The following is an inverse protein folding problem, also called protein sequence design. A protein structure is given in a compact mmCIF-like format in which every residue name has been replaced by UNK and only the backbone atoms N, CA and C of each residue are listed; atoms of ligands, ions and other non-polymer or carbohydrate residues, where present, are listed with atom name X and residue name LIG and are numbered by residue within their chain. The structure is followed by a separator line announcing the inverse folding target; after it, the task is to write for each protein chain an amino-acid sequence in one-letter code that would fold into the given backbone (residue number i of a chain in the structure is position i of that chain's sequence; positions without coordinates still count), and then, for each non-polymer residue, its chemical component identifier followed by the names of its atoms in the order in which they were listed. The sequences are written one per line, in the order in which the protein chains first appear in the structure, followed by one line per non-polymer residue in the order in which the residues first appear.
data_IF_948986710419
#
_entry.id   IF_948986710419
#
_cell.length_a   1.000
_cell.length_b   1.000
_cell.length_c   1.000
_cell.angle_alpha   90.00
_cell.angle_beta   90.00
_cell.angle_gamma   90.00
#
_symmetry.space_group_name_H-M   'P 1'
#
loop_
_entity.id
_entity.type
_entity.pdbx_description
1 polymer ?
#
# COMPACT_ATOMS: atom_id res chain seq x y z
N UNK A 1 -20.63 7.90 -1.73
CA UNK A 1 -20.15 9.50 -1.30
C UNK A 1 -21.79 10.20 -2.07
N UNK A 2 -22.11 11.07 -1.09
CA UNK A 2 -23.54 11.75 -1.36
C UNK A 2 -23.15 12.77 -2.38
N UNK A 3 -23.90 13.49 -3.00
CA UNK A 3 -23.25 14.46 -3.93
C UNK A 3 -23.19 15.86 -3.44
N UNK A 4 -23.97 15.72 -2.09
CA UNK A 4 -23.88 17.05 -1.09
C UNK A 4 -22.12 16.86 -0.43
N UNK A 5 -21.74 16.27 -0.49
CA UNK A 5 -20.71 15.88 0.27
C UNK A 5 -19.34 16.01 -0.99
N UNK A 6 -19.40 16.25 -2.29
CA UNK A 6 -18.54 16.81 -3.23
C UNK A 6 -18.71 18.03 -3.59
N UNK A 7 -19.94 18.48 -3.37
CA UNK A 7 -20.16 20.35 -3.39
C UNK A 7 -19.51 21.05 -1.79
N UNK A 8 -19.77 20.08 -0.54
CA UNK A 8 -18.88 20.92 0.48
C UNK A 8 -18.02 21.36 0.60
N UNK A 9 -17.21 22.11 0.16
CA UNK A 9 -15.62 22.38 -0.04
C UNK A 9 -15.10 22.76 1.67
N UNK A 10 -15.29 21.37 2.07
CA UNK A 10 -14.68 21.43 3.51
C UNK A 10 -12.58 21.56 3.31
N UNK A 11 -12.15 22.42 3.73
CA UNK A 11 -11.06 22.71 3.44
C UNK A 11 -9.99 21.72 3.33
N UNK A 12 -9.50 20.90 2.20
CA UNK A 12 -8.80 19.95 2.71
C UNK A 12 -7.84 19.79 3.57
N UNK A 13 -6.90 19.06 3.86
CA UNK A 13 -5.41 18.50 4.59
C UNK A 13 -4.47 19.99 4.00
N UNK A 14 -3.98 20.26 4.79
CA UNK A 14 -2.80 21.28 4.27
C UNK A 14 -1.42 20.22 3.54
N UNK A 15 -0.92 20.59 2.42
CA UNK A 15 -0.04 19.81 1.83
C UNK A 15 1.34 20.11 2.96
N UNK A 16 1.45 20.59 3.94
CA UNK A 16 2.38 20.84 5.12
C UNK A 16 2.15 19.52 5.83
N UNK A 17 0.77 19.03 5.95
CA UNK A 17 0.22 18.02 7.09
C UNK A 17 0.84 16.77 6.39
N UNK A 18 0.28 16.67 4.82
CA UNK A 18 0.94 15.57 3.71
C UNK A 18 2.14 15.08 3.68
N UNK A 19 3.06 16.28 3.36
CA UNK A 19 4.50 16.06 3.83
C UNK A 19 5.40 15.66 4.73
N UNK A 20 4.94 16.04 5.90
CA UNK A 20 4.97 15.52 7.72
C UNK A 20 4.98 13.61 7.43
N UNK A 21 3.98 12.95 6.70
CA UNK A 21 3.44 11.88 6.99
C UNK A 21 4.52 10.89 5.61
N UNK A 22 4.21 12.14 4.30
CA UNK A 22 5.35 11.48 3.16
C UNK A 22 7.03 11.42 3.89
N UNK A 23 7.33 12.27 4.62
CA UNK A 23 8.63 12.60 5.08
C UNK A 23 8.97 11.37 6.12
N UNK A 24 7.97 10.87 7.01
CA UNK A 24 7.90 10.09 7.84
C UNK A 24 7.84 8.40 7.29
N UNK A 25 6.95 8.38 6.75
CA UNK A 25 7.09 6.74 6.07
C UNK A 25 8.40 6.67 4.87
N UNK A 26 9.13 7.67 4.70
CA UNK A 26 10.20 7.59 3.99
C UNK A 26 11.45 7.44 4.66
N UNK A 27 11.48 8.06 5.81
CA UNK A 27 12.40 7.61 6.90
C UNK A 27 12.18 6.11 7.23
N UNK A 28 11.18 5.35 7.51
CA UNK A 28 10.73 4.21 7.89
C UNK A 28 11.56 3.29 7.02
N UNK A 29 11.52 3.86 5.72
CA UNK A 29 11.81 2.96 4.41
C UNK A 29 13.18 3.14 4.57
N UNK A 30 13.55 4.01 4.59
CA UNK A 30 15.43 3.95 4.87
C UNK A 30 15.92 3.37 5.74
N UNK A 31 15.09 3.27 7.02
CA UNK A 31 15.63 2.49 8.28
C UNK A 31 15.61 0.88 8.18
N UNK A 32 14.22 0.61 7.23
CA UNK A 32 14.13 -0.97 6.76
C UNK A 32 15.30 -1.29 5.63
N UNK A 33 15.32 -0.91 5.03
CA UNK A 33 16.29 -0.91 3.87
C UNK A 33 18.38 -0.66 4.36
N UNK A 34 18.52 0.02 5.13
CA UNK A 34 19.68 0.40 5.94
C UNK A 34 20.96 -0.67 5.59
N UNK A 35 21.88 -0.56 5.19
CA UNK A 35 22.67 -1.46 4.45
C UNK A 35 22.88 -1.84 3.10
N UNK A 36 21.31 -2.19 2.39
CA UNK A 36 20.63 -2.04 1.08
C UNK A 36 20.86 -1.12 0.21
N UNK A 37 22.53 -0.81 -0.73
CA UNK A 37 22.03 0.77 -1.57
C UNK A 37 21.29 0.67 -2.38
N UNK A 38 20.80 -0.62 -3.02
CA UNK A 38 20.24 -0.79 -4.20
C UNK A 38 18.55 -0.47 -3.71
N UNK A 39 18.26 -0.59 -2.70
CA UNK A 39 16.70 -0.73 -1.94
C UNK A 39 16.64 0.17 -1.69
N UNK A 40 16.30 1.51 -2.24
CA UNK A 40 15.70 3.27 -1.54
C UNK A 40 14.16 3.11 -1.30
N UNK A 41 13.33 2.32 -1.62
CA UNK A 41 12.20 2.41 -1.63
C UNK A 41 11.34 1.06 -1.80
N UNK A 42 9.87 1.14 -1.25
CA UNK A 42 9.30 -0.40 -0.95
C UNK A 42 8.76 -0.50 -2.51
N UNK A 43 8.92 0.63 -3.37
CA UNK A 43 8.63 -0.21 -5.08
C UNK A 43 9.74 -1.08 -5.53
N UNK A 44 11.05 -1.20 -4.87
CA UNK A 44 12.28 -1.54 -5.30
C UNK A 44 12.27 -3.26 -4.84
N UNK A 45 11.75 -3.15 -3.66
CA UNK A 45 11.11 -5.00 -3.67
C UNK A 45 11.28 -6.14 -4.05
N UNK A 46 12.61 -6.86 -4.37
CA UNK A 46 11.90 -8.27 -5.10
C UNK A 46 11.53 -9.46 -4.39
N UNK A 47 11.09 -10.60 -4.34
CA UNK A 47 10.49 -11.34 -3.74
C UNK A 47 11.46 -11.67 -2.43
N UNK A 48 12.26 -11.79 -2.52
CA UNK A 48 12.90 -11.91 -0.93
C UNK A 48 12.43 -11.12 -0.19
N UNK A 49 12.57 -9.72 -0.41
CA UNK A 49 12.25 -8.71 0.80
C UNK A 49 10.52 -8.72 0.62
N UNK A 50 10.03 -9.08 -0.26
CA UNK A 50 8.44 -9.09 -0.04
C UNK A 50 8.12 -10.12 0.74
N UNK A 51 8.91 -11.03 1.01
CA UNK A 51 8.57 -12.40 2.01
C UNK A 51 9.13 -11.61 3.48
N UNK A 52 10.18 -11.13 3.18
CA UNK A 52 10.82 -10.45 5.00
C UNK A 52 9.68 -9.35 5.24
N UNK A 53 9.30 -8.34 5.01
CA UNK A 53 8.87 -7.28 4.98
C UNK A 53 7.56 -7.10 4.41
N UNK A 54 7.29 -7.77 3.83
CA UNK A 54 5.51 -7.88 4.08
C UNK A 54 4.86 -9.27 4.31
N UNK A 55 5.23 -9.80 5.66
CA UNK A 55 4.30 -10.66 6.05
C UNK A 55 3.12 -10.40 6.57
N UNK A 56 2.38 -11.52 6.21
CA UNK A 56 0.79 -11.39 6.85
C UNK A 56 0.27 -12.24 7.55
N UNK A 57 -0.56 -12.02 8.25
CA UNK A 57 -1.17 -12.95 9.29
C UNK A 57 -2.28 -13.57 8.19
N UNK A 58 -2.73 -14.85 9.16
CA UNK A 58 -3.61 -15.98 8.39
C UNK A 58 -4.58 -15.47 7.97
N UNK A 59 -5.50 -14.27 8.52
CA UNK A 59 -6.70 -13.63 8.00
C UNK A 59 -6.44 -12.77 6.79
N UNK A 60 -5.42 -11.99 6.80
CA UNK A 60 -5.25 -10.79 5.52
C UNK A 60 -4.53 -11.54 4.14
N UNK A 61 -3.44 -12.77 4.74
CA UNK A 61 -3.61 -13.69 3.50
C UNK A 61 -4.80 -13.85 2.77
N UNK A 62 -5.40 -15.11 3.63
CA UNK A 62 -6.74 -15.20 3.09
C UNK A 62 -7.81 -14.45 2.12
N UNK A 63 -7.73 -13.26 2.75
CA UNK A 63 -8.93 -11.89 1.97
C UNK A 63 -7.56 -11.73 1.16
N UNK A 64 -6.55 -11.32 0.96
CA UNK A 64 -5.36 -10.99 -0.38
C UNK A 64 -5.99 -12.25 -1.60
N UNK A 65 -5.87 -13.67 -1.25
CA UNK A 65 -6.18 -14.93 -1.93
C UNK A 65 -7.41 -14.59 -2.77
N UNK A 66 -8.73 -14.45 -1.90
CA UNK A 66 -9.76 -14.42 -2.24
C UNK A 66 -9.83 -13.31 -3.38
N UNK A 67 -9.73 -12.16 -3.04
CA UNK A 67 -9.15 -10.92 -3.92
C UNK A 67 -8.42 -11.49 -5.20
N UNK A 68 -7.16 -11.89 -5.43
CA UNK A 68 -6.93 -12.32 -6.42
C UNK A 68 -7.60 -13.17 -7.23
N UNK A 69 -8.36 -14.07 -6.56
CA UNK A 69 -9.16 -14.95 -7.33
C UNK A 69 -10.48 -14.12 -8.09
N UNK A 70 -11.12 -13.39 -7.25
CA UNK A 70 -12.55 -13.04 -8.17
C UNK A 70 -11.64 -11.66 -9.10
N UNK A 71 -11.20 -11.12 -8.84
CA UNK A 71 -10.45 -10.04 -9.66
C UNK A 71 -9.20 -10.55 -10.80
N UNK A 72 -9.25 -12.10 -10.77
CA UNK A 72 -8.52 -12.96 -11.78
C UNK A 72 -7.10 -11.80 -12.25
N UNK A 73 -6.26 -11.78 -10.53
CA UNK A 73 -4.92 -11.09 -10.37
C UNK A 73 -3.84 -11.99 -10.60
N UNK A 74 -2.77 -11.39 -11.28
CA UNK A 74 -1.50 -12.36 -11.81
C UNK A 74 -0.82 -12.36 -10.66
N UNK A 75 0.08 -12.82 -10.47
CA UNK A 75 1.08 -13.45 -9.27
C UNK A 75 2.03 -12.10 -9.36
N UNK A 76 2.04 -10.98 -10.36
CA UNK A 76 2.77 -9.96 -10.95
C UNK A 76 2.09 -8.34 -9.83
N UNK A 77 0.56 -8.91 -10.33
CA UNK A 77 -0.40 -8.56 -9.22
C UNK A 77 -0.01 -8.57 -7.46
N UNK A 78 -0.21 -9.61 -7.38
CA UNK A 78 0.37 -9.87 -5.92
C UNK A 78 1.67 -9.32 -5.29
N UNK A 79 2.72 -9.30 -5.84
CA UNK A 79 3.60 -8.37 -5.76
C UNK A 79 3.52 -6.78 -5.78
N UNK A 80 2.78 -6.57 -6.36
CA UNK A 80 2.40 -5.12 -6.66
C UNK A 80 1.62 -4.50 -5.48
N UNK A 81 0.61 -5.28 -5.04
CA UNK A 81 -0.34 -5.15 -3.93
C UNK A 81 0.63 -5.14 -2.50
N UNK A 82 1.19 -5.72 -2.51
CA UNK A 82 2.15 -6.23 -1.33
C UNK A 82 2.82 -4.95 -1.20
N UNK A 83 3.61 -4.48 -1.99
CA UNK A 83 4.91 -3.41 -2.47
C UNK A 83 3.86 -1.61 -2.08
N UNK A 84 2.49 -1.83 -2.74
CA UNK A 84 1.60 -0.32 -2.29
C UNK A 84 1.14 -0.55 -0.60
N UNK A 85 0.25 -1.88 -0.30
CA UNK A 85 0.35 -2.13 1.05
C UNK A 85 1.45 -1.95 2.08
N UNK A 86 2.71 -2.24 1.76
CA UNK A 86 3.34 -1.74 2.98
C UNK A 86 3.81 -0.14 2.67
N UNK A 87 3.35 0.36 1.62
CA UNK A 87 3.76 1.92 1.56
C UNK A 87 2.27 2.63 2.39
N UNK A 88 1.64 1.91 2.12
CA UNK A 88 -0.02 2.48 3.10
C UNK A 88 0.48 2.10 4.51
N UNK A 89 0.93 1.02 5.02
CA UNK A 89 1.34 0.85 6.33
C UNK A 89 2.53 2.26 6.81
N UNK A 90 2.96 2.29 5.89
CA UNK A 90 4.23 3.10 5.83
C UNK A 90 3.88 4.59 6.20
N UNK A 91 2.74 5.29 5.83
CA UNK A 91 1.63 6.17 5.80
C UNK A 91 1.03 6.43 7.09
N UNK A 92 0.55 5.29 7.43
CA UNK A 92 -0.31 5.38 9.18
C UNK A 92 0.74 4.67 10.12
N UNK A 93 2.10 4.83 9.31
CA UNK A 93 3.02 4.21 11.27
C UNK A 93 2.68 2.92 11.69
N UNK A 94 2.08 1.76 10.43
CA UNK A 94 1.74 0.66 11.11
C UNK A 94 3.38 0.07 10.81
N UNK A 95 4.06 -0.68 11.84
CA UNK A 95 5.01 -1.81 11.47
C UNK A 95 4.64 -2.65 10.91
N UNK A 96 3.04 -3.43 11.18
CA UNK A 96 2.95 -4.46 10.41
C UNK A 96 1.85 -4.23 9.33
N UNK A 97 1.90 -4.92 8.11
CA UNK A 97 0.39 -5.40 7.57
C UNK A 97 -0.28 -6.08 8.03
N UNK A 98 -1.46 -4.90 8.05
CA UNK A 98 -3.12 -5.36 8.60
C UNK A 98 -3.85 -5.53 7.14
N UNK A 99 -4.88 -5.85 7.18
CA UNK A 99 -5.91 -6.01 6.70
C UNK A 99 -6.53 -4.84 5.77
N UNK A 100 -6.61 -3.77 6.41
CA UNK A 100 -7.20 -2.66 5.66
C UNK A 100 -6.16 -2.06 4.94
N UNK A 101 -4.66 -2.38 4.77
CA UNK A 101 -3.90 -1.75 4.07
C UNK A 101 -3.88 -2.71 2.56
N UNK A 102 -4.06 -4.08 2.67
CA UNK A 102 -4.21 -4.91 2.06
C UNK A 102 -5.24 -4.53 1.14
N UNK A 103 -5.88 -4.30 1.58
CA UNK A 103 -8.05 -4.09 1.03
C UNK A 103 -8.10 -2.70 0.58
N UNK A 104 -6.98 -1.49 0.89
CA UNK A 104 -7.22 -0.02 -0.01
C UNK A 104 -5.71 -0.44 -1.03
N UNK A 105 -5.14 -1.46 -0.87
CA UNK A 105 -4.03 -1.73 -2.21
C UNK A 105 -4.83 -2.94 -2.96
N UNK A 106 -5.29 -3.20 -3.12
CA UNK A 106 -6.21 -4.14 -4.07
C UNK A 106 -7.75 -3.23 -4.64
N UNK A 107 -7.77 -2.38 -3.95
CA UNK A 107 -8.71 -1.05 -4.09
C UNK A 107 -7.90 -0.72 -5.47
N UNK A 108 -7.08 -0.06 -5.08
CA UNK A 108 -6.28 0.97 -5.99
C UNK A 108 -5.75 0.21 -7.78
N UNK A 109 -5.79 -0.90 -7.45
CA UNK A 109 -5.57 -2.14 -8.55
C UNK A 109 -6.56 -2.00 -8.99
N UNK A 110 -8.15 -3.03 -8.56
CA UNK A 110 -9.28 -2.82 -9.06
C UNK A 110 -9.43 -1.46 -9.79
N UNK A 111 -9.61 -0.01 -9.68
CA UNK A 111 -10.13 1.39 -9.72
C UNK A 111 -8.86 1.58 -11.21
N UNK A 112 -7.30 1.20 -11.14
CA UNK A 112 -6.17 1.33 -12.35
C UNK A 112 -7.02 0.55 -13.32
N UNK A 113 -7.51 -0.73 -13.51
CA UNK A 113 -8.06 -1.48 -14.41
C UNK A 113 -9.13 -0.83 -15.33
N UNK A 114 -9.98 -0.32 -14.19
CA UNK A 114 -11.14 0.15 -14.73
C UNK A 114 -10.90 1.21 -15.47
N UNK A 115 -10.23 2.12 -15.40
CA UNK A 115 -9.81 3.97 -15.80
C UNK A 115 -8.78 3.46 -17.18
N UNK A 116 -7.81 2.61 -17.02
CA UNK A 116 -6.91 2.43 -18.14
C UNK A 116 -7.04 0.70 -18.52
N UNK A 117 -8.04 -0.33 -18.67
CA UNK A 117 -7.91 -1.13 -18.98
C UNK A 117 -9.07 -1.42 -20.30
#
# INVERSE_FOLDING_TARGET
VKFRDITAAAPGEPSARIRERVVAARQRQQARFRGRPRLTCNARMGSRELKQYCALDEPTLELLKMAMHELHLSARAYDRILKVARTIADLAGSERLLAEHVGEAVQFRSLDRQIWG
#
